data_IF_344148616315
#
_entry.id   IF_344148616315
#
_cell.length_a   1.000
_cell.length_b   1.000
_cell.length_c   1.000
_cell.angle_alpha   90.00
_cell.angle_beta   90.00
_cell.angle_gamma   90.00
#
_symmetry.space_group_name_H-M   'P 1'
#
loop_
_entity.id
_entity.type
_entity.pdbx_description
1 polymer ?
#
# COMPACT_ATOMS: atom_id res chain seq x y z
N UNK A 1 -8.83 4.18 16.31
CA UNK A 1 -9.50 5.28 15.65
C UNK A 1 -9.25 5.14 13.98
N UNK A 2 -8.11 4.59 13.50
CA UNK A 2 -7.96 4.68 12.30
C UNK A 2 -8.72 4.06 11.93
N UNK A 3 -8.57 2.72 12.09
CA UNK A 3 -9.19 0.81 11.49
C UNK A 3 -10.49 1.21 10.80
N UNK A 4 -11.43 1.54 11.74
CA UNK A 4 -12.71 2.04 10.99
C UNK A 4 -13.04 2.89 9.69
N UNK A 5 -12.49 4.34 9.68
CA UNK A 5 -12.30 5.24 8.92
C UNK A 5 -12.01 4.61 7.26
N UNK A 6 -10.44 3.72 7.42
CA UNK A 6 -10.08 3.39 6.70
C UNK A 6 -10.72 2.65 5.79
N UNK A 7 -11.19 1.75 6.33
CA UNK A 7 -11.94 0.50 5.63
C UNK A 7 -13.67 0.91 5.14
N UNK A 8 -14.34 1.57 6.42
CA UNK A 8 -15.70 2.29 6.14
C UNK A 8 -15.90 3.48 4.72
N UNK A 9 -14.68 4.13 4.63
CA UNK A 9 -14.64 5.52 4.54
C UNK A 9 -15.18 6.23 5.42
N UNK A 10 -15.59 6.13 6.50
CA UNK A 10 -16.66 6.64 7.69
C UNK A 10 -16.24 6.50 8.73
N UNK A 11 -16.79 7.77 9.20
CA UNK A 11 -16.34 8.00 11.43
C UNK A 11 -17.72 8.02 12.00
N UNK A 12 -17.60 7.28 13.18
CA UNK A 12 -19.39 7.25 13.72
C UNK A 12 -18.92 8.14 14.94
N UNK A 13 -19.81 9.10 14.83
CA UNK A 13 -19.51 9.81 16.60
C UNK A 13 -20.66 9.45 17.10
N UNK A 14 -20.26 8.76 18.40
CA UNK A 14 -21.88 9.15 19.33
C UNK A 14 -21.31 9.35 20.89
N UNK A 15 -22.37 10.33 20.79
CA UNK A 15 -22.54 10.92 21.99
C UNK A 15 -24.10 10.70 22.56
N UNK A 16 -23.87 11.23 23.95
CA UNK A 16 -25.21 10.29 24.64
C UNK A 16 -26.57 10.67 24.45
N UNK A 17 -26.52 11.60 23.17
CA UNK A 17 -27.79 12.28 22.76
C UNK A 17 -28.29 12.07 21.49
N UNK A 18 -26.93 11.59 20.21
CA UNK A 18 -27.09 12.07 19.10
C UNK A 18 -25.71 11.00 18.81
N UNK A 19 -26.53 9.93 17.58
CA UNK A 19 -25.03 9.57 17.24
C UNK A 19 -25.26 10.03 15.57
N UNK A 20 -23.73 10.28 14.97
CA UNK A 20 -23.80 10.85 13.68
C UNK A 20 -22.50 10.68 13.10
N UNK A 21 -22.72 10.17 11.57
CA UNK A 21 -21.99 9.71 10.71
C UNK A 21 -21.35 10.26 9.82
N UNK A 22 -19.89 10.69 9.64
CA UNK A 22 -19.07 11.87 8.86
C UNK A 22 -18.65 10.90 7.99
N UNK A 23 -18.14 11.07 6.52
CA UNK A 23 -17.84 11.07 5.69
C UNK A 23 -16.14 11.13 6.30
N UNK A 24 -15.62 10.08 5.79
CA UNK A 24 -13.91 10.03 6.06
C UNK A 24 -13.11 9.20 5.03
N UNK A 25 -13.44 9.18 3.30
CA UNK A 25 -12.34 9.16 2.57
C UNK A 25 -11.50 9.73 2.49
N UNK A 26 -10.39 9.21 3.03
CA UNK A 26 -8.69 9.89 2.67
C UNK A 26 -7.34 8.78 2.69
N UNK A 27 -6.59 8.86 2.03
CA UNK A 27 -5.44 8.58 1.51
C UNK A 27 -4.21 8.70 2.91
N UNK A 28 -4.19 7.41 3.31
CA UNK A 28 -2.73 6.90 4.66
C UNK A 28 -1.66 7.15 3.90
N UNK A 29 -0.87 8.32 4.26
CA UNK A 29 0.68 8.00 3.90
C UNK A 29 1.59 8.11 5.37
N UNK A 30 2.12 7.10 5.60
CA UNK A 30 2.90 7.28 6.85
C UNK A 30 4.33 6.78 7.14
N UNK A 31 5.01 7.16 7.34
CA UNK A 31 6.68 6.70 7.65
C UNK A 31 6.57 6.41 9.32
N UNK A 32 7.80 5.68 9.55
CA UNK A 32 8.06 5.36 10.36
C UNK A 32 9.83 4.86 10.77
N UNK A 33 10.75 4.85 11.71
CA UNK A 33 11.56 4.34 11.79
C UNK A 33 11.94 3.07 11.83
N UNK A 34 12.78 2.14 11.38
CA UNK A 34 12.99 0.96 11.74
C UNK A 34 12.76 0.25 12.99
N UNK A 35 13.48 1.50 13.86
CA UNK A 35 14.03 0.71 15.63
C UNK A 35 13.99 2.14 16.19
N UNK A 36 13.81 2.33 17.65
CA UNK A 36 13.82 3.77 18.41
C UNK A 36 15.21 4.61 18.15
N UNK A 37 15.72 3.63 17.61
CA UNK A 37 17.17 4.80 17.40
C UNK A 37 17.17 5.03 15.78
N UNK A 38 16.63 4.62 15.11
CA UNK A 38 16.43 4.67 13.79
C UNK A 38 17.48 4.16 12.94
N UNK A 39 18.14 3.22 13.28
CA UNK A 39 19.72 2.76 12.69
C UNK A 39 19.03 0.63 12.73
N UNK A 40 18.47 0.54 12.56
CA UNK A 40 18.42 -1.16 12.40
C UNK A 40 19.15 -1.23 11.42
N UNK A 41 19.75 -2.41 11.47
CA UNK A 41 20.85 -2.95 10.37
C UNK A 41 22.27 -2.12 10.40
N UNK A 42 22.26 -0.86 10.79
CA UNK A 42 23.81 -0.60 11.09
C UNK A 42 24.69 -0.89 12.60
N UNK A 43 25.67 -0.48 11.79
CA UNK A 43 26.95 -0.82 13.49
C UNK A 43 26.22 0.19 14.67
N UNK A 44 25.53 1.49 14.39
CA UNK A 44 25.12 2.62 15.00
C UNK A 44 23.91 2.20 16.27
N UNK A 45 23.18 1.25 15.52
CA UNK A 45 22.24 0.06 16.39
C UNK A 45 22.78 0.13 17.71
N UNK A 46 21.83 0.87 18.81
CA UNK A 46 22.31 0.18 19.83
C UNK A 46 21.00 -0.44 20.90
N UNK A 47 20.14 -0.44 19.68
CA UNK A 47 19.06 -1.24 20.43
C UNK A 47 18.85 -2.78 20.74
N UNK A 48 18.27 -2.89 22.11
CA UNK A 48 17.88 -4.90 21.54
C UNK A 48 16.85 -5.03 20.85
N UNK A 49 16.64 -6.19 20.66
CA UNK A 49 15.56 -7.36 20.14
C UNK A 49 14.47 -6.52 20.53
N UNK A 50 14.22 -6.74 22.05
CA UNK A 50 13.40 -6.71 22.47
C UNK A 50 12.68 -5.31 22.17
N UNK A 51 13.55 -4.26 22.77
CA UNK A 51 13.43 -2.66 22.70
C UNK A 51 13.04 -2.65 21.02
N UNK A 52 13.24 -3.19 19.85
CA UNK A 52 12.63 -3.20 18.32
C UNK A 52 11.35 -3.59 18.38
N UNK A 53 11.32 -4.87 18.98
CA UNK A 53 10.09 -6.15 19.18
C UNK A 53 8.77 -4.62 19.94
N UNK A 54 9.32 -4.14 21.27
CA UNK A 54 8.34 -2.93 21.54
C UNK A 54 7.71 -2.53 21.17
N UNK A 55 8.68 -1.40 19.79
CA UNK A 55 9.22 -0.34 19.09
C UNK A 55 7.96 -1.07 18.05
N UNK A 56 7.78 -1.48 17.31
CA UNK A 56 7.28 -2.13 16.25
C UNK A 56 5.45 -2.47 16.49
N UNK A 57 5.56 -3.26 17.62
CA UNK A 57 4.06 -3.91 17.99
C UNK A 57 3.22 -2.73 18.68
N UNK A 58 4.21 -1.16 18.82
CA UNK A 58 2.60 -0.29 18.94
C UNK A 58 2.32 0.34 17.52
N UNK A 59 2.49 -0.60 16.24
CA UNK A 59 1.37 -0.97 15.64
C UNK A 59 0.75 -2.16 15.29
N UNK A 60 -0.77 -1.82 15.52
CA UNK A 60 -1.73 -3.18 15.65
C UNK A 60 -1.50 -4.05 14.16
N UNK A 61 -0.98 -5.34 14.51
CA UNK A 61 -1.56 -5.99 13.18
C UNK A 61 -2.58 -5.67 12.06
N UNK A 62 -4.03 -5.66 13.36
CA UNK A 62 -5.36 -5.40 12.02
C UNK A 62 -4.70 -3.74 11.71
N UNK A 63 -4.00 -2.92 11.72
CA UNK A 63 -4.10 -1.68 11.37
C UNK A 63 -2.96 -2.08 10.19
N UNK A 64 -1.56 -2.25 10.26
CA UNK A 64 -1.06 -3.01 9.25
C UNK A 64 -1.59 -3.65 7.49
N UNK A 65 -2.80 -4.51 8.44
CA UNK A 65 -3.30 -5.23 7.25
C UNK A 65 -4.32 -4.09 6.86
N UNK A 66 -4.54 -2.99 6.77
CA UNK A 66 -4.92 -1.92 5.98
C UNK A 66 -4.33 -1.06 5.40
N UNK A 67 -2.88 -0.96 5.39
CA UNK A 67 -1.72 -0.53 4.21
C UNK A 67 -1.70 -1.31 3.55
N UNK A 68 -1.96 -0.63 2.37
CA UNK A 68 -1.67 -1.62 0.73
C UNK A 68 -0.39 -1.44 0.83
N UNK A 69 0.64 -0.76 0.56
CA UNK A 69 1.72 -1.02 0.25
C UNK A 69 2.45 -0.38 1.67
N UNK A 70 3.92 -1.60 1.55
CA UNK A 70 4.70 -1.35 2.36
C UNK A 70 6.00 -1.15 1.59
N UNK A 71 6.80 0.03 1.76
CA UNK A 71 7.84 0.24 1.38
C UNK A 71 8.96 -0.04 2.29
N UNK A 72 10.10 -0.44 1.86
CA UNK A 72 11.35 0.03 2.95
C UNK A 72 12.27 0.92 2.25
N UNK A 73 12.55 2.07 2.86
CA UNK A 73 13.58 2.81 2.12
C UNK A 73 14.70 2.51 3.14
N UNK A 74 15.77 2.23 1.70
CA UNK A 74 17.27 2.15 2.56
C UNK A 74 17.77 3.84 2.47
N UNK A 75 19.02 3.50 2.92
CA UNK A 75 19.57 5.00 3.57
C UNK A 75 20.91 4.93 2.03
N UNK A 76 20.33 6.57 1.87
CA UNK A 76 21.68 6.46 0.82
C UNK A 76 22.62 6.64 0.70
N UNK A 77 23.65 6.12 0.03
CA UNK A 77 24.88 5.85 0.23
C UNK A 77 25.96 7.31 -0.20
N UNK A 78 26.59 7.45 0.70
CA UNK A 78 27.41 9.11 0.89
C UNK A 78 27.64 9.32 -0.42
N UNK A 79 28.62 8.44 -1.25
CA UNK A 79 28.92 8.59 -2.74
C UNK A 79 27.69 8.89 -3.54
N UNK A 80 26.71 8.70 -3.46
CA UNK A 80 25.64 9.20 -3.94
C UNK A 80 25.06 10.71 -3.73
N UNK A 81 25.28 11.32 -2.67
CA UNK A 81 24.98 12.66 -1.81
C UNK A 81 26.34 13.42 -2.35
N UNK A 82 27.79 13.34 -2.40
CA UNK A 82 28.53 14.33 -3.36
C UNK A 82 28.58 14.54 -5.17
N UNK A 83 27.85 13.06 -5.38
CA UNK A 83 27.81 12.97 -7.32
C UNK A 83 26.59 13.30 -7.49
N UNK A 84 25.56 14.04 -6.73
CA UNK A 84 24.09 14.74 -7.42
C UNK A 84 24.08 15.19 -8.85
N UNK A 85 25.12 15.81 -9.41
CA UNK A 85 25.67 15.85 -10.90
C UNK A 85 25.29 15.13 -11.73
N UNK A 86 25.66 14.07 -11.39
CA UNK A 86 26.31 13.02 -12.15
C UNK A 86 25.63 11.32 -11.95
N UNK A 87 24.25 11.52 -10.79
CA UNK A 87 23.39 10.44 -10.28
C UNK A 87 22.49 10.86 -11.61
N UNK A 88 21.80 9.42 -12.38
CA UNK A 88 20.55 9.28 -13.34
C UNK A 88 19.41 10.09 -12.89
N UNK A 89 19.05 11.60 -12.96
CA UNK A 89 18.05 12.22 -12.67
C UNK A 89 16.77 10.84 -13.00
N UNK A 90 16.15 10.83 -11.47
CA UNK A 90 14.39 10.25 -11.77
C UNK A 90 13.99 11.15 -12.23
N UNK A 91 12.15 10.09 -12.31
CA UNK A 91 11.48 10.96 -13.18
C UNK A 91 10.93 12.38 -12.36
N UNK A 92 10.37 13.00 -13.52
CA UNK A 92 10.34 14.44 -12.78
C UNK A 92 8.76 14.50 -12.61
N UNK A 93 8.10 15.30 -11.65
CA UNK A 93 6.71 15.35 -11.21
C UNK A 93 6.21 14.84 -12.47
N UNK A 94 5.88 15.93 -13.13
CA UNK A 94 5.20 15.92 -14.41
C UNK A 94 4.99 14.83 -14.74
N UNK A 95 6.38 14.15 -15.22
CA UNK A 95 6.31 12.56 -15.90
C UNK A 95 5.07 11.52 -15.59
N UNK A 96 5.13 11.79 -13.76
CA UNK A 96 4.79 10.79 -12.69
C UNK A 96 3.30 11.54 -13.02
N UNK A 97 3.04 12.76 -12.54
CA UNK A 97 1.50 12.89 -12.50
C UNK A 97 0.57 12.51 -13.93
N UNK A 98 1.35 13.02 -15.47
CA UNK A 98 0.85 12.52 -16.60
C UNK A 98 0.55 10.90 -16.46
N UNK A 99 1.68 10.09 -15.83
CA UNK A 99 1.33 8.81 -15.92
C UNK A 99 -0.03 7.52 -14.70
N UNK A 100 -0.10 8.94 -13.49
CA UNK A 100 -0.94 8.63 -12.61
C UNK A 100 -2.28 8.86 -13.22
N UNK A 101 -2.68 10.44 -14.18
CA UNK A 101 -3.99 10.77 -14.13
C UNK A 101 -3.96 9.74 -15.05
N UNK A 102 -3.17 9.41 -16.26
CA UNK A 102 -3.76 8.19 -17.52
C UNK A 102 -4.07 6.81 -17.13
N UNK A 103 -3.20 6.52 -16.14
CA UNK A 103 -4.29 5.17 -15.50
C UNK A 103 -5.39 5.59 -14.32
N UNK A 104 -5.91 6.57 -14.31
CA UNK A 104 -7.25 6.97 -13.34
C UNK A 104 -8.15 7.32 -14.38
N UNK A 105 -7.67 7.66 -15.40
CA UNK A 105 -8.78 8.17 -16.37
C UNK A 105 -9.58 6.45 -16.88
N UNK A 106 -8.23 5.36 -17.28
CA UNK A 106 -8.36 4.01 -18.00
C UNK A 106 -9.51 3.69 -16.48
N UNK A 107 -8.85 3.74 -15.27
CA UNK A 107 -9.86 3.21 -14.28
C UNK A 107 -11.31 3.84 -14.71
N UNK A 108 -11.70 5.23 -14.71
CA UNK A 108 -13.00 5.68 -14.46
C UNK A 108 -13.20 5.57 -15.81
N UNK A 109 -12.99 5.72 -17.19
CA UNK A 109 -13.73 5.15 -18.49
C UNK A 109 -13.90 3.30 -18.00
N UNK A 110 -13.16 2.38 -17.76
CA UNK A 110 -13.20 1.37 -17.57
C UNK A 110 -14.48 0.90 -16.60
N UNK A 111 -14.53 1.37 -15.53
CA UNK A 111 -15.83 1.31 -14.31
C UNK A 111 -16.25 1.93 -13.84
N UNK A 112 -16.16 3.52 -13.62
CA UNK A 112 -16.91 5.09 -13.63
C UNK A 112 -16.20 4.68 -12.12
N UNK A 113 -15.59 4.17 -11.82
CA UNK A 113 -14.69 4.34 -10.19
C UNK A 113 -13.42 3.83 -10.03
N UNK A 114 -12.17 4.66 -9.48
CA UNK A 114 -11.11 4.02 -9.04
C UNK A 114 -10.76 2.24 -8.12
N UNK A 115 -9.75 2.03 -8.54
CA UNK A 115 -9.43 0.44 -7.95
C UNK A 115 -9.92 0.33 -6.75
N UNK A 116 -9.51 1.52 -5.90
CA UNK A 116 -9.73 0.93 -4.47
C UNK A 116 -11.25 0.77 -3.99
N UNK A 117 -12.06 1.45 -4.72
CA UNK A 117 -13.73 1.35 -4.41
C UNK A 117 -14.17 0.36 -5.12
N UNK A 118 -13.40 -0.70 -5.54
CA UNK A 118 -14.22 -2.22 -6.18
C UNK A 118 -14.59 -3.33 -5.29
N UNK A 119 -15.41 -3.44 -5.46
CA UNK A 119 -15.90 -4.99 -4.43
C UNK A 119 -15.15 -6.26 -4.81
N UNK A 120 -15.20 -6.62 -4.04
CA UNK A 120 -14.33 -8.37 -4.28
C UNK A 120 -14.87 -8.91 -5.05
N UNK A 121 -16.23 -8.91 -5.95
CA UNK A 121 -16.69 -9.54 -7.21
C UNK A 121 -16.25 -8.54 -8.14
N UNK A 122 -16.00 -7.27 -8.01
CA UNK A 122 -15.78 -6.35 -9.14
C UNK A 122 -14.34 -6.80 -9.57
N UNK A 123 -13.90 -6.12 -8.61
CA UNK A 123 -11.53 -6.78 -8.67
C UNK A 123 -11.87 -8.49 -9.14
N UNK A 124 -12.39 -9.38 -8.75
CA UNK A 124 -12.27 -10.76 -9.42
C UNK A 124 -12.88 -10.73 -10.89
N UNK A 125 -13.72 -10.20 -11.26
CA UNK A 125 -14.33 -9.76 -12.95
C UNK A 125 -13.08 -8.95 -13.52
N UNK A 126 -12.28 -7.70 -13.26
CA UNK A 126 -11.35 -7.16 -13.84
C UNK A 126 -9.79 -7.97 -13.69
N UNK A 127 -9.50 -8.44 -12.96
CA UNK A 127 -8.40 -9.34 -12.58
C UNK A 127 -8.71 -11.00 -12.63
N UNK A 128 -9.27 -11.50 -13.89
CA UNK A 128 -8.75 -12.44 -14.46
C UNK A 128 -7.23 -13.42 -14.26
N UNK A 129 -7.18 -14.26 -13.48
CA UNK A 129 -6.15 -15.31 -12.85
C UNK A 129 -6.15 -16.70 -13.85
N UNK A 130 -4.95 -16.28 -14.93
CA UNK A 130 -5.07 -17.88 -15.46
C UNK A 130 -4.24 -18.88 -14.30
N UNK A 131 -3.72 -19.93 -15.01
CA UNK A 131 -3.36 -21.35 -14.10
C UNK A 131 -1.84 -20.12 -12.96
N UNK A 132 -1.17 -19.87 -14.08
CA UNK A 132 0.23 -19.27 -13.59
C UNK A 132 0.07 -18.52 -12.15
N UNK A 133 -0.58 -17.53 -12.61
CA UNK A 133 -1.24 -16.39 -11.47
C UNK A 133 -1.98 -16.89 -10.19
N UNK A 134 -3.05 -18.06 -10.83
CA UNK A 134 -3.03 -18.75 -9.40
C UNK A 134 -2.32 -19.48 -8.81
N UNK A 135 -1.81 -20.57 -9.14
CA UNK A 135 -0.55 -20.90 -8.73
C UNK A 135 0.53 -20.04 -7.66
N UNK A 136 0.76 -19.11 -8.23
CA UNK A 136 1.40 -17.85 -7.62
C UNK A 136 0.67 -17.37 -6.15
N UNK A 137 -0.20 -17.12 -6.79
CA UNK A 137 -1.32 -16.65 -5.23
C UNK A 137 -1.75 -17.22 -4.09
N UNK A 138 -1.69 -18.95 -4.85
CA UNK A 138 -1.81 -19.73 -3.69
C UNK A 138 -0.36 -20.34 -2.93
N UNK A 139 0.63 -20.00 -3.90
CA UNK A 139 2.18 -20.05 -2.82
C UNK A 139 2.63 -18.67 -1.68
N UNK A 140 1.58 -17.17 -2.49
CA UNK A 140 1.52 -16.60 -1.82
C UNK A 140 0.56 -16.25 0.00
N UNK A 141 -0.64 -16.82 -0.46
CA UNK A 141 -1.65 -17.59 0.74
C UNK A 141 -0.43 -18.48 1.64
N UNK A 142 0.33 -19.27 1.22
CA UNK A 142 0.56 -20.57 2.06
C UNK A 142 1.60 -19.70 2.72
N UNK A 143 2.88 -18.93 1.80
CA UNK A 143 3.74 -18.67 2.50
C UNK A 143 3.71 -17.28 3.57
N UNK A 144 2.64 -16.55 3.24
CA UNK A 144 2.19 -15.21 4.06
C UNK A 144 1.22 -15.30 4.86
N UNK A 145 0.39 -16.27 5.03
CA UNK A 145 -0.55 -16.49 5.26
C UNK A 145 -1.65 -15.47 5.04
N UNK A 146 -1.62 -15.30 3.81
CA UNK A 146 -2.91 -13.66 3.44
C UNK A 146 -3.92 -14.38 3.89
N UNK A 147 -5.04 -13.31 4.31
CA UNK A 147 -6.27 -13.16 4.69
C UNK A 147 -7.08 -13.13 3.24
N UNK A 148 -8.25 -13.07 3.53
CA UNK A 148 -9.02 -13.55 1.96
C UNK A 148 -8.91 -11.12 2.05
N UNK A 149 -8.98 -11.02 2.91
CA UNK A 149 -8.70 -9.09 2.74
C UNK A 149 -7.25 -9.29 1.69
N UNK A 150 -6.76 -9.53 2.69
CA UNK A 150 -4.99 -9.11 1.78
C UNK A 150 -4.81 -9.84 0.39
N UNK A 151 -5.77 -11.00 0.33
CA UNK A 151 -5.94 -11.37 -1.14
C UNK A 151 -6.65 -10.21 -1.97
N UNK A 152 -7.58 -9.65 -2.06
CA UNK A 152 -8.16 -8.83 -3.18
C UNK A 152 -7.08 -7.60 -2.65
N UNK A 153 -6.85 -7.28 -1.93
CA UNK A 153 -5.80 -5.83 -1.73
C UNK A 153 -4.84 -5.78 -2.30
N UNK A 154 -4.11 -7.11 -2.56
CA UNK A 154 -3.03 -7.47 -3.58
C UNK A 154 -3.61 -7.42 -5.21
N UNK A 155 -4.94 -7.93 -5.45
CA UNK A 155 -5.63 -7.37 -6.65
C UNK A 155 -5.80 -6.41 -6.89
N UNK A 156 -6.20 -5.72 -5.95
CA UNK A 156 -6.57 -4.20 -6.66
C UNK A 156 -5.52 -3.37 -6.74
N UNK A 157 -3.96 -3.77 -6.02
CA UNK A 157 -2.64 -3.07 -6.19
C UNK A 157 -2.31 -4.05 -7.60
N UNK A 158 -2.32 -5.03 -7.89
CA UNK A 158 -2.01 -5.33 -9.11
C UNK A 158 -2.93 -4.97 -10.35
N UNK A 159 -4.38 -4.79 -10.32
CA UNK A 159 -5.10 -4.20 -11.20
C UNK A 159 -4.23 -2.36 -11.29
N UNK A 160 -4.10 -2.23 -10.28
CA UNK A 160 -3.68 -0.21 -10.19
C UNK A 160 -2.19 -0.15 -10.94
N UNK A 161 -1.22 -1.17 -11.04
CA UNK A 161 0.26 -1.16 -11.32
C UNK A 161 -0.19 -1.30 -13.07
N UNK A 162 -1.11 -2.30 -13.49
CA UNK A 162 -1.55 -3.04 -14.97
C UNK A 162 -1.62 -1.79 -15.70
N UNK A 163 -2.91 -0.64 -15.15
CA UNK A 163 -3.26 0.41 -15.26
C UNK A 163 -2.21 1.29 -15.25
N UNK A 164 -1.09 1.61 -14.81
CA UNK A 164 0.39 2.51 -14.71
C UNK A 164 0.37 2.42 -16.29
N UNK A 165 1.15 1.00 -16.12
CA UNK A 165 1.57 0.07 -17.48
C UNK A 165 1.00 -0.38 -18.78
N UNK A 166 -0.46 0.62 -18.79
CA UNK A 166 -1.21 0.56 -19.72
C UNK A 166 -1.89 -1.08 -20.35
N UNK A 167 -1.47 -1.71 -19.31
CA UNK A 167 -1.45 -3.16 -19.68
C UNK A 167 -3.20 -3.07 -19.60
N UNK A 168 -3.58 -4.37 -19.97
CA UNK A 168 -4.84 -5.20 -19.90
C UNK A 168 -5.23 -5.69 -19.01
N UNK A 169 -4.79 -6.67 -18.55
CA UNK A 169 -4.50 -7.42 -17.65
C UNK A 169 -3.00 -7.42 -16.76
N UNK A 170 -3.08 -7.56 -15.46
CA UNK A 170 -2.08 -7.93 -14.57
C UNK A 170 -1.32 -8.91 -15.01
N UNK A 171 0.34 -9.02 -14.87
CA UNK A 171 0.88 -9.45 -15.29
C UNK A 171 2.11 -10.23 -13.83
N UNK A 172 2.35 -11.55 -14.55
CA UNK A 172 3.45 -12.63 -13.57
C UNK A 172 4.22 -11.48 -13.60
#
# INVERSE_FOLDING_TARGET
VLREPLESGKIMISRVSAQTEYPANFQLSAAMNPCPCGYLGDKRCVCSLDQIRRYRNKISGPLMDRIDLHVQVSAIDNHNLLNQSTAPKGESNDQIQKRVCAARDRQLKRQGKINNQLTSKEIRQLCPLDEQLRDLMNKAIDRFGLSARGFYRVLKVARSLADLEASEYPKS
#
